data_IF_304239799485
#
_entry.id   IF_304239799485
#
_cell.length_a   1.000
_cell.length_b   1.000
_cell.length_c   1.000
_cell.angle_alpha   90.00
_cell.angle_beta   90.00
_cell.angle_gamma   90.00
#
_symmetry.space_group_name_H-M   'P 1'
#
loop_
_entity.id
_entity.type
_entity.pdbx_description
1 polymer ?
#
# COMPACT_ATOMS: atom_id res chain seq x y z
N UNK A 1 19.29 -22.32 -7.41
CA UNK A 1 18.86 -20.40 -8.34
C UNK A 1 19.07 -19.71 -7.08
N UNK A 2 19.41 -18.55 -7.08
CA UNK A 2 19.51 -16.87 -6.40
C UNK A 2 18.01 -16.72 -6.30
N UNK A 3 17.89 -15.90 -5.46
CA UNK A 3 16.26 -14.90 -5.91
C UNK A 3 16.71 -13.62 -6.32
N UNK A 4 17.95 -13.64 -6.52
CA UNK A 4 18.62 -12.40 -7.76
C UNK A 4 18.38 -13.26 -9.15
N UNK A 5 19.36 -14.65 -9.42
CA UNK A 5 18.87 -14.86 -11.13
C UNK A 5 17.18 -15.13 -11.22
N UNK A 6 17.00 -15.58 -10.17
CA UNK A 6 15.66 -15.63 -10.62
C UNK A 6 14.90 -14.56 -10.69
N UNK A 7 15.02 -13.16 -9.92
CA UNK A 7 14.48 -11.80 -10.49
C UNK A 7 15.30 -11.27 -12.23
N UNK A 8 16.56 -11.42 -12.21
CA UNK A 8 17.20 -11.50 -13.68
C UNK A 8 16.19 -11.99 -14.71
N UNK A 9 15.44 -13.53 -14.64
CA UNK A 9 15.50 -14.38 -15.36
C UNK A 9 13.82 -13.55 -15.76
N UNK A 10 13.26 -14.12 -14.74
CA UNK A 10 11.68 -12.92 -14.59
C UNK A 10 11.46 -11.63 -15.19
N UNK A 11 12.37 -10.94 -15.39
CA UNK A 11 12.56 -9.81 -15.99
C UNK A 11 12.90 -9.81 -17.60
N UNK A 12 13.66 -11.01 -17.94
CA UNK A 12 14.58 -11.00 -19.38
C UNK A 12 12.98 -11.58 -20.09
N UNK A 13 12.03 -12.37 -19.44
CA UNK A 13 11.13 -13.00 -20.07
C UNK A 13 9.79 -11.99 -20.20
N UNK A 14 9.99 -11.05 -21.25
CA UNK A 14 9.02 -9.96 -21.37
C UNK A 14 7.43 -10.19 -21.32
N UNK A 15 7.10 -11.66 -22.00
CA UNK A 15 5.81 -11.97 -21.43
C UNK A 15 6.05 -13.31 -20.72
N UNK A 16 5.12 -13.42 -19.86
CA UNK A 16 4.66 -14.64 -18.94
C UNK A 16 4.75 -15.80 -19.27
N UNK A 17 6.27 -16.33 -19.55
CA UNK A 17 6.54 -17.81 -19.97
C UNK A 17 5.56 -19.45 -19.21
N UNK A 18 5.80 -20.03 -19.28
CA UNK A 18 5.36 -21.57 -18.73
C UNK A 18 6.52 -21.81 -17.42
N UNK A 19 8.00 -21.22 -18.26
CA UNK A 19 9.28 -21.45 -17.13
C UNK A 19 9.33 -20.64 -16.40
N UNK A 20 8.87 -19.13 -16.69
CA UNK A 20 8.88 -18.16 -15.57
C UNK A 20 7.92 -18.46 -14.22
N UNK A 21 6.65 -19.19 -14.71
CA UNK A 21 5.91 -19.91 -13.51
C UNK A 21 6.37 -21.07 -12.83
N UNK A 22 7.07 -22.00 -13.74
CA UNK A 22 7.55 -23.26 -13.08
C UNK A 22 9.07 -22.27 -12.05
N UNK A 23 9.94 -22.13 -12.59
CA UNK A 23 11.01 -21.13 -11.85
C UNK A 23 10.61 -20.79 -10.44
N UNK A 24 9.17 -19.74 -10.49
CA UNK A 24 8.75 -18.91 -9.08
C UNK A 24 7.86 -20.30 -8.01
N UNK A 25 7.55 -20.95 -8.96
CA UNK A 25 6.83 -22.52 -8.30
C UNK A 25 7.61 -23.31 -7.22
N UNK A 26 8.92 -23.30 -8.28
CA UNK A 26 9.95 -24.61 -7.74
C UNK A 26 10.68 -23.98 -6.89
N UNK A 27 10.70 -22.38 -6.80
CA UNK A 27 11.69 -21.93 -5.48
C UNK A 27 10.42 -21.29 -4.62
N UNK A 28 9.34 -21.28 -4.57
CA UNK A 28 8.62 -20.30 -3.32
C UNK A 28 7.35 -21.10 -3.68
N UNK A 29 6.89 -22.11 -4.00
CA UNK A 29 5.39 -22.46 -4.49
C UNK A 29 4.77 -23.16 -3.46
N UNK A 30 5.62 -23.95 -2.52
CA UNK A 30 5.64 -24.72 -1.35
C UNK A 30 5.16 -23.50 -0.41
N UNK A 31 5.97 -22.77 0.46
CA UNK A 31 5.91 -21.45 1.17
C UNK A 31 4.59 -20.78 0.93
N UNK A 32 4.10 -20.24 -0.58
CA UNK A 32 3.28 -19.56 -0.39
C UNK A 32 2.19 -20.22 -0.74
N UNK A 33 2.19 -21.65 -0.63
CA UNK A 33 1.13 -22.61 -0.41
C UNK A 33 0.58 -22.62 0.50
N UNK A 34 1.55 -23.09 1.46
CA UNK A 34 1.52 -23.03 2.74
C UNK A 34 0.53 -22.34 3.56
N UNK A 35 0.94 -20.73 3.16
CA UNK A 35 0.51 -19.76 3.50
C UNK A 35 -0.66 -19.25 3.49
N UNK A 36 -1.03 -19.51 1.99
CA UNK A 36 -2.88 -19.45 1.26
C UNK A 36 -3.32 -20.95 2.37
N UNK A 37 -2.97 -21.92 2.63
CA UNK A 37 -4.10 -22.75 3.33
C UNK A 37 -3.64 -22.74 5.17
N UNK A 38 -2.84 -21.76 5.32
CA UNK A 38 -3.03 -21.43 6.85
C UNK A 38 -4.18 -20.28 6.60
N UNK A 39 -3.85 -19.34 5.99
CA UNK A 39 -4.42 -18.15 5.42
C UNK A 39 -6.12 -18.57 5.46
N UNK A 40 -6.04 -19.61 4.33
CA UNK A 40 -8.17 -20.07 3.60
C UNK A 40 -8.84 -21.03 4.62
N UNK A 41 -7.95 -21.87 5.20
CA UNK A 41 -8.48 -23.57 5.70
C UNK A 41 -9.05 -24.30 4.61
N UNK A 42 -8.54 -23.86 3.30
CA UNK A 42 -9.44 -24.60 2.37
C UNK A 42 -8.29 -24.75 0.96
N UNK A 43 -8.47 -25.78 0.72
CA UNK A 43 -7.02 -26.20 -0.07
C UNK A 43 -7.09 -25.96 -1.45
N UNK A 44 -8.57 -25.99 -2.30
CA UNK A 44 -8.99 -25.45 -3.86
C UNK A 44 -9.13 -24.18 -3.55
N UNK A 45 -9.37 -23.35 -2.69
CA UNK A 45 -9.05 -22.08 -2.58
C UNK A 45 -8.01 -21.40 -2.53
N UNK A 46 -7.08 -22.12 -1.77
CA UNK A 46 -5.92 -22.05 -1.90
C UNK A 46 -4.71 -22.01 -2.82
N UNK A 47 -4.84 -23.17 -4.10
CA UNK A 47 -4.34 -23.58 -5.12
C UNK A 47 -5.30 -22.18 -6.19
N UNK A 48 -5.81 -21.72 -6.16
CA UNK A 48 -6.97 -20.28 -6.70
C UNK A 48 -6.09 -19.37 -6.26
N UNK A 49 -5.57 -18.94 -4.87
CA UNK A 49 -4.93 -17.89 -4.50
C UNK A 49 -3.54 -18.18 -5.09
N UNK A 50 -2.60 -19.47 -4.84
CA UNK A 50 -1.31 -19.50 -5.29
C UNK A 50 -1.30 -19.25 -6.72
N UNK A 51 -2.02 -19.48 -7.86
CA UNK A 51 -2.66 -19.04 -9.29
C UNK A 51 -2.24 -17.57 -9.05
N UNK A 52 -3.30 -17.22 -8.46
CA UNK A 52 -3.49 -15.53 -9.13
C UNK A 52 -2.19 -14.34 -8.39
N UNK A 53 -1.50 -15.02 -7.35
CA UNK A 53 -0.62 -14.31 -6.72
C UNK A 53 0.80 -15.02 -8.11
N UNK A 54 0.66 -15.64 -8.76
CA UNK A 54 1.72 -15.89 -9.48
C UNK A 54 1.62 -15.25 -10.73
N UNK A 55 0.46 -15.28 -11.05
CA UNK A 55 0.09 -14.31 -12.21
C UNK A 55 0.14 -12.57 -12.25
N UNK A 56 0.22 -12.37 -11.15
CA UNK A 56 0.07 -10.59 -10.37
C UNK A 56 1.44 -10.37 -10.32
N UNK A 57 2.81 -11.88 -9.76
CA UNK A 57 4.06 -11.19 -9.79
C UNK A 57 4.55 -11.60 -10.94
N UNK A 58 4.46 -12.32 -12.24
CA UNK A 58 4.86 -12.19 -12.85
C UNK A 58 4.29 -11.37 -14.26
N UNK A 59 3.37 -10.14 -13.96
CA UNK A 59 2.32 -9.19 -14.74
C UNK A 59 3.37 -7.67 -13.92
N UNK A 60 3.67 -8.12 -12.66
CA UNK A 60 4.39 -6.98 -11.90
C UNK A 60 5.58 -7.14 -11.82
N UNK A 61 6.51 -8.22 -11.86
CA UNK A 61 7.53 -8.40 -11.62
C UNK A 61 9.19 -7.23 -11.60
N UNK A 62 8.30 -6.03 -12.54
CA UNK A 62 9.01 -4.62 -12.84
C UNK A 62 8.88 -3.72 -11.87
N UNK A 63 7.99 -3.67 -10.73
CA UNK A 63 7.26 -2.80 -10.02
C UNK A 63 8.71 -3.28 -8.66
N UNK A 64 9.32 -4.31 -8.38
CA UNK A 64 9.90 -4.81 -7.60
C UNK A 64 10.97 -4.12 -8.22
N UNK A 65 11.89 -3.16 -6.54
CA UNK A 65 13.03 -2.99 -6.91
C UNK A 65 14.39 -3.90 -7.27
N UNK A 66 14.71 -4.47 -6.25
CA UNK A 66 15.48 -5.64 -5.54
C UNK A 66 14.87 -6.76 -5.58
N UNK A 67 16.07 -7.82 -5.76
CA UNK A 67 16.05 -9.17 -5.33
C UNK A 67 16.28 -10.14 -3.42
N UNK A 68 16.31 -8.73 -3.01
CA UNK A 68 16.73 -9.02 -1.76
C UNK A 68 15.74 -9.00 -1.09
N UNK A 69 14.50 -8.48 -1.87
CA UNK A 69 12.70 -7.68 -1.41
C UNK A 69 12.09 -8.95 -2.00
N UNK A 70 12.19 -10.37 -2.77
CA UNK A 70 11.65 -10.87 -3.58
C UNK A 70 10.57 -11.91 -2.77
N UNK A 71 11.21 -12.61 -1.72
CA UNK A 71 10.17 -13.45 -0.71
C UNK A 71 8.87 -12.39 0.12
N UNK A 72 9.74 -11.61 0.93
CA UNK A 72 8.40 -10.75 1.14
C UNK A 72 7.59 -9.99 0.59
N UNK A 73 7.97 -9.83 -1.24
CA UNK A 73 7.40 -9.35 -2.08
C UNK A 73 6.54 -10.11 -2.09
N UNK A 74 6.65 -11.34 -2.75
CA UNK A 74 5.70 -12.50 -3.13
C UNK A 74 4.85 -12.86 -1.98
N UNK A 75 5.30 -13.06 -0.91
CA UNK A 75 4.42 -13.22 0.42
C UNK A 75 3.27 -11.64 0.55
N UNK A 76 3.59 -10.93 0.57
CA UNK A 76 2.58 -9.55 0.49
C UNK A 76 1.79 -9.32 -0.54
N UNK A 77 2.15 -9.96 -1.98
CA UNK A 77 1.14 -10.46 -3.08
C UNK A 77 -0.09 -11.55 -2.59
N UNK A 78 1.06 -13.14 -2.00
CA UNK A 78 -0.23 -13.71 -1.53
C UNK A 78 -1.24 -13.24 -0.33
N UNK A 79 -0.54 -12.39 0.35
CA UNK A 79 -1.28 -11.83 1.56
C UNK A 79 -2.78 -11.13 0.81
N UNK A 80 -2.38 -10.39 0.08
CA UNK A 80 -3.50 -9.66 -0.47
C UNK A 80 -4.89 -10.49 -1.49
N UNK A 81 -4.00 -11.16 -2.05
CA UNK A 81 -4.78 -12.66 -3.03
C UNK A 81 -5.83 -13.09 -2.17
N UNK A 82 -4.99 -13.78 -0.77
CA UNK A 82 -6.03 -13.96 0.22
C UNK A 82 -7.07 -13.47 0.86
N UNK A 83 -6.78 -12.38 1.21
CA UNK A 83 -7.90 -11.03 2.16
C UNK A 83 -9.12 -10.94 0.52
N UNK A 84 -8.85 -10.94 -0.56
CA UNK A 84 -9.34 -10.64 -1.59
C UNK A 84 -10.11 -11.73 -1.32
N UNK A 85 -10.22 -13.43 -1.78
CA UNK A 85 -10.47 -14.53 -2.08
C UNK A 85 -11.77 -13.98 -0.32
N UNK A 86 -11.14 -14.47 0.76
CA UNK A 86 -12.10 -13.84 1.99
C UNK A 86 -13.37 -13.41 1.74
N UNK A 87 -12.81 -11.77 0.97
CA UNK A 87 -13.94 -10.88 0.69
C UNK A 87 -14.95 -10.96 -0.23
N UNK A 88 -14.23 -12.30 -1.11
CA UNK A 88 -15.13 -12.87 -2.49
C UNK A 88 -16.29 -13.28 -1.96
N UNK A 89 -15.72 -14.91 -1.02
CA UNK A 89 -16.23 -15.51 0.18
C UNK A 89 -17.12 -15.10 0.77
N UNK A 90 -17.15 -13.91 1.94
CA UNK A 90 -17.87 -13.11 2.59
C UNK A 90 -19.00 -12.24 2.00
N UNK A 91 -18.73 -11.82 1.00
CA UNK A 91 -19.99 -11.11 -0.16
C UNK A 91 -21.28 -11.85 -0.57
N UNK A 92 -20.65 -13.45 -0.78
CA UNK A 92 -22.02 -14.29 -1.30
C UNK A 92 -22.28 -15.31 -0.18
N UNK A 93 -23.14 -14.62 0.73
CA UNK A 93 -23.69 -15.39 1.32
C UNK A 93 -24.42 -16.71 1.05
N UNK A 94 -24.06 -17.83 1.05
CA UNK A 94 -25.40 -18.66 0.41
C UNK A 94 -24.66 -19.80 -0.96
N UNK A 95 -23.15 -19.87 -0.91
CA UNK A 95 -22.20 -21.35 -1.65
C UNK A 95 -23.38 -21.02 -3.42
N UNK A 96 -22.55 -19.87 -3.88
CA UNK A 96 -21.82 -20.25 -5.23
C UNK A 96 -20.57 -19.87 -5.24
N UNK A 97 -19.46 -20.49 -5.01
CA UNK A 97 -18.27 -20.23 -5.77
C UNK A 97 -18.54 -20.45 -7.25
N UNK A 98 -17.36 -19.72 -7.53
CA UNK A 98 -17.55 -20.02 -9.31
C UNK A 98 -17.16 -21.26 -9.73
N UNK A 99 -17.92 -21.96 -10.76
CA UNK A 99 -18.11 -23.37 -10.98
C UNK A 99 -17.62 -24.06 -11.03
N UNK A 100 -17.77 -24.89 -10.12
CA UNK A 100 -17.06 -26.20 -9.28
C UNK A 100 -16.43 -27.24 -10.59
N UNK A 101 -16.31 -27.06 -12.02
CA UNK A 101 -16.17 -27.08 -13.06
C UNK A 101 -14.28 -26.72 -12.95
N UNK A 102 -13.94 -26.13 -12.21
CA UNK A 102 -12.37 -26.57 -12.57
C UNK A 102 -11.78 -27.95 -11.23
N UNK A 103 -12.31 -29.01 -11.38
CA UNK A 103 -11.69 -30.10 -10.71
C UNK A 103 -10.18 -30.27 -11.60
N UNK A 104 -8.91 -29.90 -10.32
CA UNK A 104 -7.54 -29.13 -11.05
C UNK A 104 -6.98 -30.34 -10.46
N UNK A 105 -6.32 -31.30 -11.13
CA UNK A 105 -4.92 -32.00 -10.33
C UNK A 105 -3.81 -31.05 -10.50
N UNK A 106 -3.75 -30.76 -9.31
CA UNK A 106 -2.57 -29.41 -9.21
C UNK A 106 -1.63 -29.79 -9.69
N UNK A 107 -0.74 -30.51 -10.40
CA UNK A 107 0.74 -30.84 -11.44
C UNK A 107 -0.20 -30.48 -13.04
N UNK A 108 -1.31 -30.73 -13.25
CA UNK A 108 -1.96 -29.91 -14.69
C UNK A 108 -2.23 -28.98 -14.65
N UNK A 109 -2.91 -28.16 -13.77
CA UNK A 109 -3.17 -26.59 -13.38
C UNK A 109 -1.71 -25.91 -13.94
N UNK A 110 -0.67 -25.97 -13.49
CA UNK A 110 0.68 -25.88 -13.54
C UNK A 110 1.25 -25.71 -14.79
N UNK A 111 1.02 -26.60 -15.24
CA UNK A 111 1.64 -26.22 -16.91
C UNK A 111 0.37 -25.71 -17.91
N UNK A 112 -0.76 -26.09 -17.22
CA UNK A 112 -1.91 -25.40 -18.36
C UNK A 112 -1.85 -23.52 -17.84
N UNK A 113 -1.22 -22.86 -17.06
CA UNK A 113 -0.90 -21.51 -16.98
C UNK A 113 -0.91 -20.82 -17.86
N UNK A 114 0.39 -20.92 -18.91
CA UNK A 114 0.65 -20.33 -19.73
C UNK A 114 0.09 -21.01 -20.99
N UNK A 115 -0.80 -21.65 -20.91
CA UNK A 115 -2.18 -21.64 -21.87
C UNK A 115 -2.19 -20.46 -22.53
N UNK A 116 -2.97 -20.52 -24.29
CA UNK A 116 -3.82 -19.35 -24.59
C UNK A 116 -5.14 -19.18 -23.88
N UNK A 117 -5.62 -20.06 -23.49
CA UNK A 117 -7.28 -19.96 -23.62
C UNK A 117 -7.04 -19.48 -21.83
N UNK A 118 -5.88 -19.29 -21.28
CA UNK A 118 -6.29 -18.58 -20.06
C UNK A 118 -5.31 -17.01 -19.95
N UNK A 119 -5.44 -16.77 -21.41
CA UNK A 119 -5.20 -15.41 -21.56
C UNK A 119 -5.96 -14.03 -20.93
N UNK A 120 -7.47 -14.61 -20.73
CA UNK A 120 -8.58 -13.49 -20.68
C UNK A 120 -8.16 -13.58 -19.23
N UNK A 121 -8.13 -14.74 -18.57
CA UNK A 121 -8.23 -14.44 -16.80
C UNK A 121 -6.60 -14.05 -16.60
N UNK A 122 -5.46 -14.23 -17.51
CA UNK A 122 -4.56 -13.75 -16.29
C UNK A 122 -4.31 -12.10 -16.54
N UNK A 123 -4.77 -11.77 -18.38
CA UNK A 123 -4.87 -10.26 -17.98
C UNK A 123 -5.88 -9.81 -17.00
N UNK A 124 -7.38 -10.59 -16.74
CA UNK A 124 -8.22 -9.68 -15.71
C UNK A 124 -7.67 -10.28 -14.28
N UNK A 125 -6.31 -11.33 -14.17
CA UNK A 125 -5.88 -10.57 -12.42
C UNK A 125 -5.18 -9.95 -11.94
N UNK A 126 -4.18 -9.59 -13.57
CA UNK A 126 -2.99 -8.96 -13.40
C UNK A 126 -3.95 -7.49 -13.45
N UNK A 127 -5.02 -7.27 -14.27
CA UNK A 127 -5.41 -5.57 -14.46
C UNK A 127 -5.95 -5.58 -12.90
N UNK A 128 -6.84 -6.64 -12.30
CA UNK A 128 -7.44 -6.01 -10.73
C UNK A 128 -6.33 -5.94 -9.64
N UNK A 129 -5.23 -5.89 -9.76
CA UNK A 129 -3.83 -6.09 -9.27
C UNK A 129 -3.24 -5.28 -9.25
N UNK A 130 -3.84 -3.65 -9.30
CA UNK A 130 -3.23 -2.46 -10.10
C UNK A 130 -2.84 -1.29 -8.49
N UNK A 131 -2.86 -1.96 -7.36
CA UNK A 131 -1.84 -1.24 -6.41
C UNK A 131 -1.15 -1.35 -5.54
N UNK A 132 -0.59 -0.79 -5.91
CA UNK A 132 1.44 -0.69 -5.64
C UNK A 132 1.52 0.55 -4.65
N UNK A 133 2.60 0.48 -3.62
CA UNK A 133 3.04 1.94 -2.96
C UNK A 133 4.37 2.39 -3.93
N UNK A 134 5.31 3.10 -3.27
CA UNK A 134 6.16 3.60 -4.20
C UNK A 134 7.93 2.73 -3.83
N UNK A 135 7.74 1.95 -3.33
CA UNK A 135 8.40 0.44 -3.50
C UNK A 135 7.89 -0.54 -3.96
N UNK A 136 6.94 -0.24 -4.01
CA UNK A 136 6.41 -1.57 -5.45
C UNK A 136 5.74 -2.85 -4.69
N UNK A 137 5.28 -2.43 -3.62
CA UNK A 137 4.84 -3.43 -2.21
C UNK A 137 3.14 -3.24 -2.76
N UNK A 138 2.89 -4.58 -2.76
CA UNK A 138 1.16 -4.33 -2.78
C UNK A 138 0.32 -3.79 -2.20
N UNK A 139 -0.55 -2.61 -1.83
CA UNK A 139 -1.29 -2.27 -0.97
C UNK A 139 -2.40 -3.56 -0.45
N UNK A 140 -2.67 -3.30 0.81
CA UNK A 140 -3.74 -4.07 1.33
C UNK A 140 -4.74 -3.61 0.82
N UNK A 141 -6.19 -4.66 0.35
CA UNK A 141 -7.37 -4.35 0.37
C UNK A 141 -8.13 -3.62 1.51
N UNK A 142 -9.00 -2.89 1.54
CA UNK A 142 -9.37 -2.54 2.43
C UNK A 142 -8.35 -1.75 3.93
N UNK A 143 -7.46 -1.17 3.86
CA UNK A 143 -6.27 -0.25 4.31
C UNK A 143 -7.00 0.77 3.71
N UNK A 144 -8.21 1.38 4.42
CA UNK A 144 -8.08 3.27 4.48
C UNK A 144 -6.90 3.68 3.91
N UNK A 145 -6.50 4.53 3.00
CA UNK A 145 -5.72 5.48 3.38
C UNK A 145 -5.66 5.79 4.58
N UNK A 146 -5.15 5.68 5.43
CA UNK A 146 -4.59 6.85 6.69
C UNK A 146 -4.30 7.73 6.18
N UNK A 147 -4.78 9.07 6.71
CA UNK A 147 -4.59 10.16 6.00
C UNK A 147 -3.08 10.24 6.95
N UNK A 148 -1.87 10.12 6.13
CA UNK A 148 -0.58 10.73 6.74
C UNK A 148 -0.55 12.05 7.26
N UNK A 149 -0.66 11.65 8.72
CA UNK A 149 -0.89 12.87 9.69
C UNK A 149 0.30 13.72 9.08
N UNK A 150 -0.20 14.78 8.94
CA UNK A 150 0.91 15.76 8.36
C UNK A 150 2.48 16.16 9.55
N UNK A 151 3.37 15.22 8.78
CA UNK A 151 4.24 15.51 9.40
C UNK A 151 4.44 16.59 10.28
N UNK A 152 4.98 16.70 11.25
CA UNK A 152 6.36 17.27 12.24
C UNK A 152 6.85 19.21 12.15
N UNK A 153 6.35 19.59 11.06
CA UNK A 153 6.47 21.13 9.82
C UNK A 153 5.35 21.61 10.22
N UNK A 154 4.14 21.64 11.10
CA UNK A 154 3.13 22.70 11.59
C UNK A 154 3.45 23.20 12.30
N UNK A 155 4.73 23.06 13.44
CA UNK A 155 5.04 23.33 14.87
C UNK A 155 5.59 24.71 14.86
N UNK A 156 6.84 24.71 13.25
CA UNK A 156 7.05 25.79 13.60
C UNK A 156 6.69 27.21 12.49
N UNK A 157 5.59 26.61 11.77
CA UNK A 157 4.44 27.68 11.33
C UNK A 157 3.28 28.21 12.77
N UNK A 158 2.88 27.45 13.58
CA UNK A 158 2.20 27.68 14.68
C UNK A 158 2.98 28.80 15.79
N UNK A 159 4.11 28.74 15.88
CA UNK A 159 5.36 28.86 16.47
C UNK A 159 5.28 30.70 16.29
N UNK A 160 5.99 30.63 14.60
CA UNK A 160 5.95 31.53 13.80
C UNK A 160 4.67 32.86 14.19
N UNK A 161 3.70 31.82 14.31
CA UNK A 161 2.26 32.87 14.16
C UNK A 161 2.15 33.51 15.48
N UNK A 162 2.27 32.93 16.40
CA UNK A 162 2.43 33.70 18.03
C UNK A 162 3.51 34.25 18.42
N UNK A 163 4.32 33.89 18.11
CA UNK A 163 5.71 35.00 18.14
C UNK A 163 5.11 36.02 17.56
N UNK A 164 4.78 36.33 16.42
CA UNK A 164 4.29 37.30 15.27
C UNK A 164 3.35 38.26 16.44
N UNK A 165 2.12 37.46 16.73
CA UNK A 165 1.19 37.86 17.47
C UNK A 165 1.58 38.36 19.00
N UNK A 166 2.58 38.32 19.82
CA UNK A 166 2.89 38.34 20.83
C UNK A 166 3.66 39.95 20.89
N UNK A 167 4.18 40.17 19.90
CA UNK A 167 5.40 41.26 19.07
C UNK A 167 4.35 42.16 18.54
N UNK A 168 3.13 42.39 17.93
CA UNK A 168 2.28 42.74 17.55
C UNK A 168 1.83 43.52 18.89
N UNK A 169 1.21 42.58 19.74
CA UNK A 169 0.15 42.82 21.08
C UNK A 169 1.32 43.63 22.19
N UNK A 170 2.15 43.43 22.06
CA UNK A 170 3.53 44.03 23.15
C UNK A 170 3.26 45.47 22.74
N UNK A 171 3.84 45.80 21.02
CA UNK A 171 3.84 46.64 20.41
C UNK A 171 2.26 48.13 20.57
N UNK A 172 1.11 47.38 20.53
CA UNK A 172 0.34 47.73 20.67
C UNK A 172 0.38 48.23 22.43
N UNK A 173 0.26 47.43 23.06
CA UNK A 173 0.66 47.81 24.72
C UNK A 173 1.42 49.23 24.91
N UNK A 174 2.22 49.00 24.09
CA UNK A 174 3.53 50.10 24.30
C UNK A 174 3.25 51.76 23.68
N UNK A 175 1.97 51.81 22.80
CA UNK A 175 1.60 52.68 22.13
C UNK A 175 0.36 53.48 23.24
N UNK A 176 -0.43 52.20 23.95
CA UNK A 176 -1.14 52.37 25.15
C UNK A 176 -0.95 53.22 25.83
N UNK A 177 0.18 52.68 26.71
CA UNK A 177 1.06 53.14 27.94
C UNK A 177 1.58 54.60 27.52
N UNK A 178 2.11 54.64 25.90
CA UNK A 178 2.38 56.42 25.77
C UNK A 178 1.33 57.24 25.97
N UNK A 179 0.31 57.06 25.51
CA UNK A 179 -0.65 57.71 25.95
C UNK A 179 -1.84 57.74 27.48
N UNK A 180 -1.16 57.21 28.14
CA UNK A 180 -1.50 57.26 29.66
C UNK A 180 -0.42 57.94 30.86
N UNK A 181 0.35 58.28 29.67
CA UNK A 181 1.38 59.60 30.37
C UNK A 181 1.32 60.96 29.87
N UNK A 182 0.07 61.38 29.23
CA UNK A 182 -0.58 62.38 28.63
C UNK A 182 -0.19 64.00 29.71
N UNK A 183 0.26 64.65 29.96
CA UNK A 183 1.23 65.52 30.94
C UNK A 183 -0.06 66.38 31.50
N UNK A 184 -0.64 66.12 33.06
CA UNK A 184 -1.12 66.55 33.79
C UNK A 184 0.31 67.68 34.81
N UNK A 185 0.93 68.18 33.61
CA UNK A 185 1.64 69.46 34.31
C UNK A 185 0.72 70.51 34.25
N UNK A 186 -0.48 70.42 34.85
CA UNK A 186 -1.35 72.04 34.87
C UNK A 186 -0.90 72.22 36.24
N UNK A 187 -0.04 73.33 36.11
CA UNK A 187 0.59 74.11 37.17
C UNK A 187 -1.03 75.31 37.74
N UNK A 188 -1.40 75.05 38.90
CA UNK A 188 -2.06 75.80 39.42
C UNK A 188 -1.29 76.92 40.11
N UNK A 189 -1.06 77.83 39.34
CA UNK A 189 -0.28 79.06 39.44
C UNK A 189 -1.42 80.12 38.96
N UNK A 190 -1.92 80.88 39.69
CA UNK A 190 -2.23 82.38 40.16
C UNK A 190 -2.66 83.29 38.93
N UNK A 191 -4.11 83.25 39.04
CA UNK A 191 -4.60 84.54 38.38
C UNK A 191 -5.88 84.53 39.25
N UNK A 192 -6.72 85.50 40.38
CA UNK A 192 -6.61 86.89 40.27
C UNK A 192 -7.73 87.58 40.14
N UNK A 193 -8.62 87.16 41.32
CA UNK A 193 -9.32 88.63 41.95
C UNK A 193 -10.15 88.26 42.81
#
# INVERSE_FOLDING_TARGET
>A
MTDRDLLHALRADGAPSAEAYGRLLDAYGEELFRHCILALGDRDAAHVVLRDTLIVACAHIGRLPGPDRLAEWLHALAEVECVRRRSYDHRLPGGRSMPENTGLVPVRVLKGMAAPELDGYRAHVAARADRFDRDGFPVRPGASPTPHGPALVSSVGLMMLVILMAAVCAGYLLTRTAEAEGPWSGSVTLLGR
#
